data_IF_877881010095
#
_entry.id   IF_877881010095
#
_cell.length_a   1.000
_cell.length_b   1.000
_cell.length_c   1.000
_cell.angle_alpha   90.00
_cell.angle_beta   90.00
_cell.angle_gamma   90.00
#
_symmetry.space_group_name_H-M   'P 1'
#
loop_
_entity.id
_entity.type
_entity.pdbx_description
1 polymer ?
#
# COMPACT_ATOMS: atom_id res chain seq x y z
N UNK A 1 -10.47 -9.69 2.72
CA UNK A 1 -9.70 -8.01 3.27
C UNK A 1 -8.02 -8.83 3.41
N UNK A 2 -7.10 -7.68 3.20
CA UNK A 2 -5.46 -8.23 3.64
C UNK A 2 -4.82 -7.49 4.61
N UNK A 3 -3.99 -7.66 5.62
CA UNK A 3 -3.67 -6.92 6.56
C UNK A 3 -2.09 -6.76 5.98
N UNK A 4 -1.40 -5.37 6.54
CA UNK A 4 -0.04 -5.41 6.31
C UNK A 4 0.46 -3.62 6.42
N UNK A 5 1.64 -3.41 5.97
CA UNK A 5 2.31 -2.42 6.24
C UNK A 5 2.04 -1.75 4.89
N UNK A 6 1.78 -0.47 4.64
CA UNK A 6 1.74 -0.04 3.63
C UNK A 6 3.19 1.51 3.21
N UNK A 7 3.20 0.26 1.54
CA UNK A 7 4.63 0.97 1.26
C UNK A 7 4.76 2.07 0.49
N UNK A 8 5.54 2.88 0.02
CA UNK A 8 6.47 3.15 -1.08
C UNK A 8 7.43 2.47 -1.34
N UNK A 9 6.99 1.83 -2.70
CA UNK A 9 7.22 0.89 -3.39
C UNK A 9 8.56 0.85 -4.26
N UNK A 10 8.77 2.52 -4.78
CA UNK A 10 9.89 3.07 -5.12
C UNK A 10 11.01 2.77 -3.65
N UNK A 11 10.70 3.00 -2.79
CA UNK A 11 11.56 3.31 -2.04
C UNK A 11 11.86 1.54 -1.29
N UNK A 12 10.82 0.69 -1.15
CA UNK A 12 11.07 -0.55 -0.79
C UNK A 12 11.72 -1.59 -1.82
N UNK A 13 11.62 -1.51 -2.75
CA UNK A 13 12.20 -1.95 -4.19
C UNK A 13 13.63 -1.54 -4.39
N UNK A 14 13.92 -0.19 -4.55
CA UNK A 14 15.35 0.12 -4.96
C UNK A 14 16.23 0.08 -3.56
N UNK A 15 15.66 0.11 -2.29
CA UNK A 15 16.29 0.30 -1.09
C UNK A 15 16.00 -0.42 0.36
N UNK A 16 15.15 -1.03 -0.03
CA UNK A 16 14.38 -2.11 1.10
C UNK A 16 13.79 -1.13 2.08
N UNK A 17 13.96 -0.03 1.74
CA UNK A 17 12.84 0.97 2.94
C UNK A 17 11.68 0.77 3.36
N UNK A 18 11.49 0.57 4.35
CA UNK A 18 10.39 0.22 5.63
C UNK A 18 10.12 0.99 6.60
N UNK A 19 9.14 0.50 8.01
CA UNK A 19 8.99 1.07 8.66
C UNK A 19 8.94 2.37 9.13
N UNK A 20 8.35 2.67 10.36
CA UNK A 20 8.22 3.93 11.14
C UNK A 20 9.67 4.74 11.22
N UNK A 21 10.64 4.10 10.75
CA UNK A 21 11.80 4.68 10.60
C UNK A 21 11.99 5.71 9.23
N UNK A 22 11.31 5.32 8.19
CA UNK A 22 10.62 5.54 7.19
C UNK A 22 9.83 6.90 6.61
N UNK A 23 8.85 6.96 7.87
CA UNK A 23 7.39 7.09 7.57
C UNK A 23 7.22 8.18 6.98
N UNK A 24 8.29 8.94 7.86
CA UNK A 24 7.70 10.74 6.89
C UNK A 24 8.67 10.90 5.50
N UNK A 25 9.25 10.26 4.93
CA UNK A 25 9.56 10.23 3.38
C UNK A 25 8.96 9.25 2.86
N UNK A 26 8.25 8.22 3.14
CA UNK A 26 7.60 7.45 2.40
C UNK A 26 5.48 8.23 2.16
N UNK A 27 5.16 9.06 3.82
CA UNK A 27 3.94 9.94 3.45
C UNK A 27 4.86 10.67 2.16
N UNK A 28 5.81 11.91 2.22
CA UNK A 28 5.50 12.61 1.25
C UNK A 28 5.72 11.79 0.23
N UNK A 29 6.52 10.97 -0.74
CA UNK A 29 6.52 10.59 -1.66
C UNK A 29 5.38 10.03 -2.09
N UNK A 30 4.35 9.36 -1.27
CA UNK A 30 3.13 8.90 -1.59
C UNK A 30 2.10 9.59 -1.76
N UNK A 31 2.58 10.94 -1.14
CA UNK A 31 1.27 12.27 -1.76
C UNK A 31 1.51 12.87 -3.10
N UNK A 32 3.20 12.59 -3.57
CA UNK A 32 3.84 12.96 -4.49
C UNK A 32 3.24 11.84 -5.92
N UNK A 33 2.54 10.99 -5.33
CA UNK A 33 2.06 9.81 -6.50
C UNK A 33 3.34 8.90 -6.94
N UNK A 34 4.05 8.67 -6.10
CA UNK A 34 4.98 7.09 -5.79
C UNK A 34 3.79 5.86 -5.63
N UNK A 35 4.29 4.76 -6.48
CA UNK A 35 3.43 3.49 -6.11
C UNK A 35 3.67 2.69 -4.98
N UNK A 36 2.02 2.64 -4.32
CA UNK A 36 2.36 1.95 -2.77
C UNK A 36 1.89 0.99 -3.04
N UNK A 37 2.14 -0.25 -2.42
CA UNK A 37 2.09 -1.20 -1.99
C UNK A 37 1.88 -1.74 -0.44
N UNK A 38 1.23 -3.03 -0.10
CA UNK A 38 1.02 -3.36 1.00
C UNK A 38 1.99 -5.33 1.44
N UNK A 39 2.91 -4.79 2.28
CA UNK A 39 3.44 -5.80 2.96
C UNK A 39 3.01 -6.71 4.45
N UNK A 40 2.31 -7.70 3.80
CA UNK A 40 1.94 -8.55 4.78
C UNK A 40 2.90 -9.82 5.78
N UNK A 41 2.54 -9.56 6.58
CA UNK A 41 3.39 -10.49 7.77
C UNK A 41 4.36 -11.68 7.56
N UNK A 42 3.27 -12.33 6.08
CA UNK A 42 4.33 -13.66 5.56
C UNK A 42 5.10 -13.35 4.53
N UNK A 43 5.15 -11.96 4.27
CA UNK A 43 6.54 -11.58 3.42
C UNK A 43 5.48 -11.23 1.71
N UNK A 44 4.39 -11.29 1.43
CA UNK A 44 3.40 -10.89 0.29
C UNK A 44 3.53 -9.43 0.06
N UNK A 45 3.66 -9.23 -1.24
CA UNK A 45 3.64 -7.38 -1.86
C UNK A 45 2.55 -7.72 -2.37
N UNK A 46 1.39 -6.47 -1.99
CA UNK A 46 0.10 -6.19 -3.20
C UNK A 46 0.74 -5.04 -3.16
N UNK A 47 0.51 -4.97 -4.48
CA UNK A 47 0.04 -3.44 -5.36
C UNK A 47 -1.22 -2.95 -5.38
N UNK A 48 -1.10 -1.57 -4.60
CA UNK A 48 -2.15 -0.98 -4.48
C UNK A 48 -2.83 -0.13 -5.50
N UNK A 49 -3.92 -0.66 -5.99
CA UNK A 49 -4.95 -0.07 -6.88
C UNK A 49 -5.90 0.71 -6.72
N UNK A 50 -5.99 1.75 -7.40
CA UNK A 50 -7.18 2.80 -7.06
C UNK A 50 -8.34 2.14 -7.96
N UNK A 51 -9.57 2.25 -7.01
CA UNK A 51 -10.81 1.52 -7.68
C UNK A 51 -11.11 2.31 -8.74
N UNK A 52 -11.83 2.15 -9.71
CA UNK A 52 -12.42 3.02 -10.76
C UNK A 52 -13.68 3.53 -10.32
N UNK A 53 -14.36 3.01 -9.88
CA UNK A 53 -15.80 4.06 -9.02
C UNK A 53 -15.60 4.37 -7.99
N UNK A 54 -14.36 4.56 -6.68
CA UNK A 54 -14.39 5.27 -5.95
C UNK A 54 -13.04 5.58 -5.19
N UNK A 55 -11.54 6.30 -5.92
CA UNK A 55 -10.46 6.75 -5.62
C UNK A 55 -10.27 7.12 -4.09
N UNK A 56 -11.49 7.66 -4.01
CA UNK A 56 -11.17 7.98 -1.91
C UNK A 56 -9.99 6.99 -1.42
N UNK A 57 -10.73 5.90 -1.22
CA UNK A 57 -9.94 4.86 -0.03
C UNK A 57 -8.69 4.68 -0.60
N UNK A 58 -8.38 4.51 -2.18
CA UNK A 58 -6.71 4.76 -2.11
C UNK A 58 -6.06 5.67 -1.85
N UNK A 59 -6.63 6.97 -1.97
CA UNK A 59 -6.13 8.53 -1.62
C UNK A 59 -5.96 8.58 0.19
N UNK A 60 -6.74 8.44 0.48
CA UNK A 60 -6.45 7.93 1.98
C UNK A 60 -5.75 6.76 2.53
N UNK A 61 -5.47 5.86 1.62
CA UNK A 61 -4.28 4.92 2.55
C UNK A 61 -2.67 5.67 2.57
N UNK A 62 -2.82 6.69 1.57
CA UNK A 62 -1.37 7.52 1.54
C UNK A 62 -0.74 8.05 3.20
N UNK A 63 -2.16 8.45 4.04
CA UNK A 63 -1.62 8.96 5.04
C UNK A 63 -1.31 7.83 6.21
N UNK A 64 -1.16 6.23 5.59
CA UNK A 64 -0.81 5.21 6.78
C UNK A 64 0.19 4.89 6.14
N UNK A 65 1.32 5.82 5.43
CA UNK A 65 2.61 5.24 5.10
C UNK A 65 3.35 4.42 6.15
N UNK A 66 4.13 3.20 6.24
CA UNK A 66 4.53 2.96 7.22
C UNK A 66 3.80 2.39 8.12
N UNK A 67 2.54 2.22 8.33
CA UNK A 67 1.52 2.14 9.37
C UNK A 67 1.06 0.46 9.00
N UNK A 68 0.94 -0.18 9.65
CA UNK A 68 -0.29 -1.09 10.13
C UNK A 68 -1.61 -0.97 9.33
N UNK A 69 -2.14 -1.95 8.36
CA UNK A 69 -3.49 -1.27 7.97
C UNK A 69 -4.32 -2.75 7.35
N UNK A 70 -5.77 -2.52 7.30
CA UNK A 70 -6.47 -3.83 6.93
C UNK A 70 -7.21 -2.86 5.50
N UNK A 71 -6.71 -3.48 4.14
CA UNK A 71 -7.34 -3.42 3.29
C UNK A 71 -8.94 -4.48 2.49
N UNK A 72 -9.83 -3.67 2.89
CA UNK A 72 -10.74 -5.00 1.61
C UNK A 72 -10.75 -3.92 0.15
N UNK A 73 -11.06 -5.31 -0.88
CA UNK A 73 -11.50 -4.85 -1.72
C UNK A 73 -10.99 -5.93 -3.07
N UNK A 74 -11.10 -6.08 -4.20
CA UNK A 74 -10.62 -7.16 -4.87
C UNK A 74 -9.43 -7.28 -5.34
N UNK A 75 -9.44 -8.91 -5.04
CA UNK A 75 -7.61 -8.92 -5.54
C UNK A 75 -7.44 -10.22 -6.53
N UNK A 76 -6.43 -9.23 -7.02
CA UNK A 76 -5.90 -9.56 -8.67
C UNK A 76 -4.39 -10.61 -8.68
N UNK A 77 -4.47 -11.41 -9.47
CA UNK A 77 -3.27 -12.00 -9.71
C UNK A 77 -2.86 -11.95 -10.90
N UNK A 78 -1.80 -11.12 -11.71
CA UNK A 78 -1.73 -11.33 -13.12
C UNK A 78 0.09 -11.42 -13.13
N UNK A 79 0.16 -12.46 -14.72
CA UNK A 79 1.79 -12.61 -14.34
C UNK A 79 2.84 -12.32 -13.41
N UNK A 80 2.57 -12.88 -12.52
CA UNK A 80 3.21 -12.86 -10.95
C UNK A 80 3.00 -11.05 -10.03
N UNK A 81 2.23 -10.63 -10.76
CA UNK A 81 1.59 -9.10 -9.87
C UNK A 81 0.37 -9.54 -8.61
N UNK A 82 0.78 -9.56 -7.76
CA UNK A 82 -0.39 -9.67 -6.57
C UNK A 82 -0.52 -7.79 -6.82
N UNK A 83 -2.36 -8.04 -6.59
CA UNK A 83 -2.61 -6.30 -6.32
C UNK A 83 -4.22 -6.54 -5.81
N UNK A 84 -4.37 -5.49 -5.01
CA UNK A 84 -5.84 -5.32 -4.51
C UNK A 84 -5.99 -4.04 -4.70
N UNK A 85 -8.03 -3.78 -5.49
CA UNK A 85 -8.04 -2.50 -5.79
C UNK A 85 -8.62 -2.14 -4.30
N UNK A 86 -8.17 -0.73 -3.79
CA UNK A 86 -8.28 -0.56 -2.95
C UNK A 86 -10.15 0.25 -2.43
N UNK A 87 -10.71 -0.80 -2.02
CA UNK A 87 -12.44 -0.28 -1.62
C UNK A 87 -12.29 0.45 -0.30
N UNK A 88 -11.76 -0.55 0.85
CA UNK A 88 -11.28 0.64 2.17
C UNK A 88 -10.34 0.31 2.81
N UNK A 89 -10.06 0.96 3.55
CA UNK A 89 -8.66 1.07 4.39
C UNK A 89 -9.18 1.23 6.06
N UNK A 90 -8.45 0.83 7.02
CA UNK A 90 -8.39 1.16 8.26
C UNK A 90 -6.96 0.95 9.07
N UNK A 91 -6.84 1.54 10.04
CA UNK A 91 -5.51 1.31 10.42
C UNK A 91 -5.77 0.54 11.59
N UNK A 92 -4.56 -0.42 11.85
CA UNK A 92 -4.44 -1.28 13.13
C UNK A 92 -4.12 -0.56 14.13
#
# INVERSE_FOLDING_TARGET
TVKGEVLDLACYIGHEAKGLKHQQCALTCLKDGQPMGLLTEDGAVYLLLADHQDGKPFNETKNYAALQVEISGTMYERAGIKAVSVESVKKL
#
